data_IF_061085256425
#
_entry.id   IF_061085256425
#
_cell.length_a   1.000
_cell.length_b   1.000
_cell.length_c   1.000
_cell.angle_alpha   90.00
_cell.angle_beta   90.00
_cell.angle_gamma   90.00
#
_symmetry.space_group_name_H-M   'P 1'
#
loop_
_entity.id
_entity.type
_entity.pdbx_description
1 polymer ?
#
# COMPACT_ATOMS: atom_id res chain seq x y z
N UNK A 1 34.07 -14.13 4.80
CA UNK A 1 33.91 -13.42 6.44
C UNK A 1 32.27 -14.00 6.51
N UNK A 2 32.51 -14.58 7.42
CA UNK A 2 30.68 -15.52 8.22
C UNK A 2 29.91 -13.87 8.21
N UNK A 3 28.79 -14.08 7.29
CA UNK A 3 27.40 -13.03 8.25
C UNK A 3 27.01 -13.19 9.65
N UNK A 4 26.33 -12.52 10.15
CA UNK A 4 26.14 -12.85 12.04
C UNK A 4 25.02 -11.99 11.31
N UNK A 5 23.79 -12.77 12.75
CA UNK A 5 22.58 -12.42 12.80
C UNK A 5 22.43 -11.46 14.01
N UNK A 6 22.12 -10.23 13.26
CA UNK A 6 21.86 -8.92 13.89
C UNK A 6 21.17 -8.79 15.18
N UNK A 7 20.42 -9.88 15.40
CA UNK A 7 19.90 -10.09 16.53
C UNK A 7 20.76 -11.22 18.00
N UNK A 8 21.33 -12.27 17.22
CA UNK A 8 21.65 -13.48 18.24
C UNK A 8 23.25 -13.49 18.01
N UNK A 9 23.60 -12.47 17.00
CA UNK A 9 25.05 -12.74 16.55
C UNK A 9 25.60 -14.50 16.05
N UNK A 10 24.58 -15.11 15.78
CA UNK A 10 24.74 -16.67 15.52
C UNK A 10 25.34 -16.30 13.44
N UNK A 11 25.74 -17.43 13.19
CA UNK A 11 25.62 -17.60 11.76
C UNK A 11 24.44 -17.26 11.32
N UNK A 12 24.87 -16.27 9.89
CA UNK A 12 23.25 -15.97 9.44
C UNK A 12 23.14 -16.28 7.82
N UNK A 13 22.12 -16.37 7.20
CA UNK A 13 21.94 -17.63 6.36
C UNK A 13 20.71 -16.60 5.43
N UNK A 14 19.76 -15.57 5.93
CA UNK A 14 19.11 -14.67 5.80
C UNK A 14 19.61 -13.38 5.64
N UNK A 15 19.04 -12.48 4.88
CA UNK A 15 19.58 -11.02 4.17
C UNK A 15 18.19 -11.05 3.68
N UNK A 16 18.09 -9.31 4.71
CA UNK A 16 16.59 -8.56 3.84
C UNK A 16 17.34 -7.43 2.67
N UNK A 17 16.66 -7.90 1.56
CA UNK A 17 16.99 -7.37 0.08
C UNK A 17 16.87 -5.80 0.03
N UNK A 18 18.14 -5.03 -0.09
CA UNK A 18 18.37 -3.54 0.02
C UNK A 18 18.78 -3.20 1.47
N UNK A 19 19.32 -4.11 2.23
CA UNK A 19 19.88 -3.70 3.61
C UNK A 19 20.82 -4.38 4.06
N UNK A 20 21.75 -3.94 4.74
CA UNK A 20 23.07 -4.83 5.54
C UNK A 20 22.32 -6.07 6.58
N UNK A 21 21.80 -6.04 6.94
CA UNK A 21 20.61 -6.78 8.09
C UNK A 21 20.85 -8.17 7.74
N UNK A 22 21.23 -9.03 8.60
CA UNK A 22 21.48 -10.23 7.95
C UNK A 22 20.98 -10.92 9.55
N UNK A 23 20.01 -12.42 9.24
CA UNK A 23 19.46 -13.12 10.31
C UNK A 23 19.82 -14.54 9.88
N UNK A 24 19.83 -15.22 10.97
CA UNK A 24 19.67 -16.53 11.22
C UNK A 24 18.05 -17.18 10.81
N UNK A 25 17.92 -18.30 10.61
CA UNK A 25 16.77 -18.79 10.65
C UNK A 25 15.99 -18.94 11.80
N UNK A 26 16.06 -19.12 12.70
CA UNK A 26 15.68 -18.79 13.94
C UNK A 26 14.42 -17.64 13.82
N UNK A 27 15.60 -16.20 14.33
CA UNK A 27 15.19 -15.03 14.12
C UNK A 27 14.41 -14.56 12.80
N UNK A 28 14.63 -14.59 11.69
CA UNK A 28 14.05 -14.71 10.53
C UNK A 28 12.23 -15.34 10.76
N UNK A 29 12.39 -16.75 11.18
CA UNK A 29 10.77 -17.49 11.08
C UNK A 29 10.39 -16.48 12.08
N UNK A 30 11.33 -16.17 13.28
CA UNK A 30 10.27 -15.46 14.76
C UNK A 30 10.24 -14.21 14.21
N UNK A 31 10.58 -13.36 13.71
CA UNK A 31 10.03 -12.08 13.40
C UNK A 31 9.86 -11.72 12.04
N UNK A 32 9.57 -12.66 10.69
CA UNK A 32 9.48 -12.25 9.53
C UNK A 32 8.14 -13.10 9.62
N UNK A 33 7.23 -13.31 10.57
CA UNK A 33 6.65 -14.49 10.78
C UNK A 33 5.17 -13.46 11.09
N UNK A 34 5.25 -12.31 11.40
CA UNK A 34 4.15 -11.69 11.77
C UNK A 34 3.89 -10.28 11.06
N UNK A 35 2.63 -10.40 10.02
CA UNK A 35 2.34 -10.23 9.19
C UNK A 35 0.91 -9.20 9.56
N UNK A 36 0.48 -9.32 10.68
CA UNK A 36 -0.65 -8.80 10.92
C UNK A 36 -0.83 -7.41 10.58
N UNK A 37 0.53 -6.16 10.62
CA UNK A 37 0.73 -4.91 10.59
C UNK A 37 0.34 -4.82 8.74
N UNK A 38 0.71 -5.71 8.00
CA UNK A 38 1.11 -5.62 7.02
C UNK A 38 -0.52 -5.79 5.85
N UNK A 39 -1.46 -6.74 6.85
CA UNK A 39 -2.76 -6.96 6.06
C UNK A 39 -3.41 -5.88 6.71
N UNK A 40 -3.31 -5.29 7.73
CA UNK A 40 -3.86 -4.15 8.26
C UNK A 40 -4.05 -2.40 7.63
N UNK A 41 -2.32 -2.54 6.96
CA UNK A 41 -1.93 -1.47 6.10
C UNK A 41 -2.50 -1.81 4.46
N UNK A 42 -2.98 -3.24 4.09
CA UNK A 42 -3.42 -3.61 2.51
C UNK A 42 -5.10 -3.01 2.63
N UNK A 43 -5.41 -3.18 3.78
CA UNK A 43 -6.74 -3.01 3.87
C UNK A 43 -6.95 -1.63 3.92
N UNK A 44 -6.56 -0.81 4.96
CA UNK A 44 -6.06 0.25 5.00
C UNK A 44 -6.36 1.20 3.52
N UNK A 45 -5.23 0.77 2.56
CA UNK A 45 -4.83 0.90 1.01
C UNK A 45 -5.93 0.97 0.36
N UNK A 46 -7.00 -0.57 0.38
CA UNK A 46 -7.47 -0.70 -0.12
C UNK A 46 -9.16 0.22 0.07
N UNK A 47 -9.36 0.35 0.87
CA UNK A 47 -10.16 1.83 1.55
C UNK A 47 -10.26 2.86 0.87
N UNK A 48 -8.89 3.25 0.98
CA UNK A 48 -8.40 4.82 0.05
C UNK A 48 -8.51 4.87 -0.64
N UNK A 49 -7.96 3.65 -1.78
CA UNK A 49 -8.53 3.57 -3.32
C UNK A 49 -10.16 3.96 -3.89
N UNK A 50 -10.69 2.76 -2.90
CA UNK A 50 -11.75 2.79 -3.40
C UNK A 50 -12.61 4.35 -3.09
N UNK A 51 -12.62 4.97 -1.77
CA UNK A 51 -12.60 6.24 -1.61
C UNK A 51 -12.36 7.37 -2.42
N UNK A 52 -10.94 7.09 -2.72
CA UNK A 52 -10.22 8.36 -4.18
C UNK A 52 -11.21 8.01 -5.89
N UNK A 53 -11.41 6.66 -5.93
CA UNK A 53 -11.66 6.45 -7.05
C UNK A 53 -13.70 6.53 -7.27
N UNK A 54 -14.23 6.29 -6.09
CA UNK A 54 -15.70 6.99 -5.79
C UNK A 54 -15.73 8.94 -6.15
N UNK A 55 -14.72 9.61 -5.30
CA UNK A 55 -14.47 10.83 -5.31
C UNK A 55 -13.99 11.12 -6.84
N UNK A 56 -13.64 10.87 -7.92
CA UNK A 56 -13.05 11.17 -9.06
C UNK A 56 -14.19 10.77 -9.94
N UNK A 57 -15.03 9.40 -9.61
CA UNK A 57 -16.39 9.44 -10.99
C UNK A 57 -17.58 10.66 -10.13
N UNK A 58 -17.97 10.36 -8.96
CA UNK A 58 -18.54 11.71 -8.57
C UNK A 58 -18.23 12.90 -9.21
N UNK A 59 -16.64 13.60 -9.35
CA UNK A 59 -16.58 14.76 -9.60
C UNK A 59 -16.65 14.74 -11.45
N UNK A 60 -16.49 13.54 -11.90
CA UNK A 60 -16.81 13.25 -13.45
C UNK A 60 -18.59 13.30 -13.70
N UNK A 61 -19.40 12.81 -13.39
CA UNK A 61 -20.58 12.77 -13.16
C UNK A 61 -21.25 14.62 -12.88
N UNK A 62 -20.69 15.18 -12.00
CA UNK A 62 -21.08 16.30 -11.67
C UNK A 62 -20.63 17.67 -12.89
N UNK A 63 -18.98 17.11 -13.34
CA UNK A 63 -19.33 18.14 -14.43
C UNK A 63 -19.79 17.60 -15.62
N UNK A 64 -20.80 16.42 -16.03
CA UNK A 64 -21.03 16.43 -17.09
C UNK A 64 -22.86 17.12 -17.04
N UNK A 65 -22.47 17.01 -15.88
CA UNK A 65 -24.75 17.74 -15.31
C UNK A 65 -24.49 19.41 -15.41
N UNK A 66 -23.46 19.38 -15.41
CA UNK A 66 -23.34 21.47 -15.86
C UNK A 66 -23.52 22.03 -17.32
N UNK A 67 -22.96 20.70 -17.59
CA UNK A 67 -22.44 20.93 -19.48
C UNK A 67 -23.84 21.14 -20.19
N UNK A 68 -24.82 20.25 -19.85
CA UNK A 68 -26.39 19.93 -20.14
C UNK A 68 -27.41 21.17 -20.23
N UNK A 69 -26.81 22.35 -19.05
CA UNK A 69 -27.69 22.95 -18.67
C UNK A 69 -27.64 24.02 -19.13
N UNK A 70 -26.54 24.70 -20.26
CA UNK A 70 -26.27 25.78 -21.12
C UNK A 70 -27.23 25.48 -22.25
N UNK A 71 -26.88 24.37 -23.00
CA UNK A 71 -27.35 24.38 -24.20
C UNK A 71 -28.76 24.46 -24.72
N UNK A 72 -29.79 25.41 -23.81
CA UNK A 72 -31.00 25.57 -24.10
C UNK A 72 -31.19 26.69 -24.45
N UNK A 73 -31.67 26.63 -26.08
CA UNK A 73 -31.71 27.89 -26.89
C UNK A 73 -33.06 28.57 -26.02
N UNK A 74 -32.73 30.02 -25.81
CA UNK A 74 -34.15 30.97 -25.87
C UNK A 74 -34.22 31.30 -27.08
N UNK A 75 -35.78 30.84 -27.01
CA UNK A 75 -36.13 30.71 -28.15
C UNK A 75 -37.39 32.24 -27.62
N UNK A 76 -36.89 33.44 -28.40
CA UNK A 76 -37.26 34.74 -28.43
C UNK A 76 -38.40 34.51 -29.74
#
# INVERSE_FOLDING_TARGET
MTKKCIICNNEASFQIKGTADYYCKECAEENFADLDLLVKVEEEALQLKEFVEQKEKENEDEALTIIEEDDEPQRN
#
